data_IF_709923246825
#
_entry.id   IF_709923246825
#
_cell.length_a   1.000
_cell.length_b   1.000
_cell.length_c   1.000
_cell.angle_alpha   90.00
_cell.angle_beta   90.00
_cell.angle_gamma   90.00
#
_symmetry.space_group_name_H-M   'P 1'
#
loop_
_entity.id
_entity.type
_entity.pdbx_description
1 polymer ?
#
# COMPACT_ATOMS: atom_id res chain seq x y z
N UNK A 1 -53.41 28.56 -52.42
CA UNK A 1 -51.97 28.82 -51.51
C UNK A 1 -52.02 27.83 -50.22
N UNK A 2 -50.97 27.11 -50.16
CA UNK A 2 -51.09 25.96 -48.98
C UNK A 2 -49.99 26.32 -47.87
N UNK A 3 -49.73 26.77 -47.05
CA UNK A 3 -48.69 26.94 -46.32
C UNK A 3 -48.36 25.73 -45.83
N UNK A 4 -47.46 25.02 -46.17
CA UNK A 4 -46.56 23.87 -45.34
C UNK A 4 -45.70 24.69 -43.74
N UNK A 5 -46.01 23.84 -42.65
CA UNK A 5 -45.40 24.16 -41.75
C UNK A 5 -44.42 23.11 -41.30
N UNK A 6 -43.18 23.65 -41.73
CA UNK A 6 -42.28 22.63 -41.11
C UNK A 6 -42.07 22.62 -39.22
N UNK A 7 -41.96 21.56 -38.62
CA UNK A 7 -42.17 21.12 -37.33
C UNK A 7 -40.41 21.34 -37.39
N UNK A 8 -39.52 21.94 -36.86
CA UNK A 8 -38.03 21.32 -36.27
C UNK A 8 -38.16 20.91 -35.00
N UNK A 9 -38.14 19.58 -34.93
CA UNK A 9 -38.14 18.77 -33.47
C UNK A 9 -36.41 19.02 -32.92
N UNK A 10 -36.45 19.94 -32.23
CA UNK A 10 -34.80 19.92 -31.84
C UNK A 10 -34.98 18.91 -30.67
N UNK A 11 -33.76 17.98 -30.92
CA UNK A 11 -33.95 16.50 -30.01
C UNK A 11 -32.33 16.97 -29.05
N UNK A 12 -33.04 17.06 -28.05
CA UNK A 12 -32.23 17.39 -26.55
C UNK A 12 -31.18 16.29 -26.01
N UNK A 13 -29.96 16.48 -26.80
CA UNK A 13 -29.33 15.38 -25.98
C UNK A 13 -29.16 15.62 -24.47
N UNK A 14 -29.68 14.35 -23.77
CA UNK A 14 -29.44 14.90 -22.48
C UNK A 14 -28.27 14.08 -22.30
N UNK A 15 -27.37 14.73 -21.71
CA UNK A 15 -25.64 13.98 -21.08
C UNK A 15 -25.92 13.85 -19.52
N UNK A 16 -26.28 11.97 -19.81
CA UNK A 16 -26.20 11.78 -18.58
C UNK A 16 -24.43 11.87 -17.55
N UNK A 17 -24.55 12.61 -16.69
CA UNK A 17 -23.38 12.85 -15.86
C UNK A 17 -22.53 11.54 -15.67
N UNK A 18 -21.82 11.17 -16.01
CA UNK A 18 -20.69 10.06 -15.74
C UNK A 18 -20.74 9.90 -13.97
N UNK A 19 -21.16 8.96 -13.85
CA UNK A 19 -20.85 8.30 -12.30
C UNK A 19 -19.43 8.35 -12.70
N UNK A 20 -18.31 9.17 -11.68
CA UNK A 20 -17.16 8.85 -11.02
C UNK A 20 -16.78 7.86 -10.24
N UNK A 21 -16.72 6.69 -10.84
CA UNK A 21 -16.12 5.42 -9.95
C UNK A 21 -15.93 6.05 -8.63
N UNK A 22 -16.24 5.70 -7.65
CA UNK A 22 -15.52 5.90 -6.11
C UNK A 22 -14.18 6.13 -5.61
N UNK A 23 -14.42 6.74 -4.76
CA UNK A 23 -12.93 6.91 -4.55
C UNK A 23 -12.62 5.43 -3.51
N UNK A 24 -11.48 5.11 -4.32
CA UNK A 24 -11.15 3.47 -2.95
C UNK A 24 -9.98 3.68 -2.28
N UNK A 25 -9.22 4.84 -2.42
CA UNK A 25 -8.11 5.35 -1.45
C UNK A 25 -7.17 6.53 -2.24
N UNK A 26 -6.05 6.50 -1.50
CA UNK A 26 -5.42 8.04 -2.13
C UNK A 26 -4.07 7.75 -2.12
N UNK A 27 -3.02 8.54 -3.07
CA UNK A 27 -1.63 8.39 -2.71
C UNK A 27 -0.75 8.93 -1.51
N UNK A 28 -0.74 8.17 -0.99
CA UNK A 28 0.28 8.33 0.60
C UNK A 28 1.56 8.97 -0.18
N UNK A 29 2.48 8.21 -0.64
CA UNK A 29 3.91 8.13 -1.30
C UNK A 29 4.56 8.51 -2.86
N UNK A 30 5.17 9.03 -3.07
CA UNK A 30 5.52 8.68 -4.59
C UNK A 30 6.76 8.51 -4.83
N UNK A 31 7.47 8.17 -5.46
CA UNK A 31 9.17 8.63 -6.27
C UNK A 31 8.92 8.60 -7.58
N UNK A 32 9.63 9.82 -8.09
CA UNK A 32 9.44 9.52 -9.76
C UNK A 32 8.48 10.46 -9.98
N UNK A 33 7.91 9.96 -11.71
CA UNK A 33 6.16 10.35 -11.92
C UNK A 33 5.68 8.91 -12.55
N UNK A 34 5.10 8.31 -11.11
CA UNK A 34 4.16 7.08 -11.51
C UNK A 34 2.88 7.63 -12.06
N UNK A 35 2.47 6.84 -12.85
CA UNK A 35 0.78 7.25 -13.55
C UNK A 35 -0.51 6.37 -13.01
N UNK A 36 -1.46 7.35 -13.16
CA UNK A 36 -2.84 6.88 -12.83
C UNK A 36 -3.36 7.06 -13.97
N UNK A 37 -4.56 6.01 -14.58
CA UNK A 37 -5.55 6.23 -15.24
C UNK A 37 -6.67 5.60 -15.00
N UNK A 38 -7.38 6.50 -14.49
CA UNK A 38 -8.88 6.28 -14.15
C UNK A 38 -10.08 5.45 -15.28
N UNK A 39 -10.77 5.17 -15.32
CA UNK A 39 -12.17 4.41 -15.96
C UNK A 39 -12.19 5.88 -17.30
N UNK A 40 -12.13 6.16 -18.04
CA UNK A 40 -13.11 7.13 -18.66
C UNK A 40 -12.35 8.40 -18.89
N UNK A 41 -11.66 8.19 -18.28
CA UNK A 41 -10.37 9.83 -18.32
C UNK A 41 -8.94 9.72 -18.27
N UNK A 42 -8.12 10.78 -18.25
CA UNK A 42 -7.60 10.77 -19.33
C UNK A 42 -5.79 10.17 -17.78
N UNK A 43 -4.93 9.50 -18.60
CA UNK A 43 -3.98 9.49 -17.73
C UNK A 43 -3.48 10.81 -16.82
N UNK A 44 -3.15 10.21 -15.58
CA UNK A 44 -2.65 11.72 -14.54
C UNK A 44 -0.97 11.32 -14.13
N UNK A 45 -0.10 12.06 -13.73
CA UNK A 45 0.70 11.71 -12.70
C UNK A 45 0.13 11.60 -10.98
N UNK A 46 0.60 10.65 -10.47
CA UNK A 46 0.02 10.11 -9.54
C UNK A 46 0.92 11.12 -8.30
N UNK A 47 0.37 12.05 -7.97
CA UNK A 47 1.23 13.01 -6.60
C UNK A 47 0.43 12.54 -5.34
N UNK A 48 0.92 12.74 -4.05
CA UNK A 48 0.73 12.59 -2.90
C UNK A 48 -0.75 13.44 -2.83
N UNK A 49 -1.34 12.74 -2.12
CA UNK A 49 -3.17 13.18 -1.87
C UNK A 49 -4.19 12.73 -3.52
N UNK A 50 -3.48 12.61 -4.21
CA UNK A 50 -4.37 11.94 -5.25
C UNK A 50 -5.11 10.96 -5.21
N UNK A 51 -6.33 11.34 -5.43
CA UNK A 51 -7.29 10.58 -5.38
C UNK A 51 -7.28 8.71 -6.17
N UNK A 52 -7.35 7.93 -5.53
CA UNK A 52 -7.33 6.59 -6.70
C UNK A 52 -8.68 6.06 -6.68
N UNK A 53 -9.50 5.63 -7.53
CA UNK A 53 -10.38 4.84 -7.99
C UNK A 53 -10.53 3.81 -8.30
N UNK A 54 -12.03 3.02 -8.30
CA UNK A 54 -11.80 1.73 -8.85
C UNK A 54 -11.76 1.51 -10.40
N UNK A 55 -10.67 0.27 -10.97
CA UNK A 55 -10.70 0.18 -11.76
C UNK A 55 -9.49 0.89 -12.44
N UNK A 56 -8.28 1.62 -11.54
CA UNK A 56 -7.95 2.66 -12.00
C UNK A 56 -7.03 2.41 -12.30
N UNK A 57 -6.03 2.08 -13.70
CA UNK A 57 -4.75 1.69 -14.22
C UNK A 57 -3.70 2.06 -13.35
N UNK A 58 -2.44 1.89 -12.57
CA UNK A 58 -1.31 2.53 -11.99
C UNK A 58 -0.41 2.01 -12.64
N UNK A 59 0.70 2.88 -13.23
CA UNK A 59 2.02 2.31 -14.06
C UNK A 59 3.31 2.86 -13.55
N UNK A 60 4.62 2.39 -13.55
CA UNK A 60 5.59 3.00 -13.16
C UNK A 60 6.51 2.67 -13.81
N UNK A 61 7.33 3.59 -14.39
CA UNK A 61 8.63 4.01 -14.74
C UNK A 61 10.03 2.94 -14.14
N UNK A 62 10.91 2.95 -14.92
CA UNK A 62 12.27 2.66 -14.14
C UNK A 62 12.91 2.88 -12.84
N UNK A 63 12.49 4.08 -12.57
CA UNK A 63 12.84 4.79 -11.24
C UNK A 63 11.52 5.14 -10.46
N UNK A 64 10.10 5.05 -10.98
CA UNK A 64 9.09 5.71 -10.14
C UNK A 64 8.65 4.35 -9.02
N UNK A 65 7.96 4.72 -8.19
CA UNK A 65 7.09 3.95 -6.84
C UNK A 65 6.02 4.68 -6.85
N UNK A 66 5.06 3.76 -6.39
CA UNK A 66 3.89 4.38 -5.79
C UNK A 66 3.52 3.62 -4.61
N UNK A 67 3.04 4.42 -3.51
CA UNK A 67 2.61 3.93 -2.41
C UNK A 67 0.79 4.36 -2.43
N UNK A 68 -0.04 3.78 -2.51
CA UNK A 68 -1.52 3.85 -2.21
C UNK A 68 -2.27 3.18 -0.65
N UNK A 69 -2.77 3.93 -0.19
CA UNK A 69 -3.59 3.52 1.07
C UNK A 69 -4.96 3.57 0.78
N UNK A 70 -5.72 2.43 1.11
CA UNK A 70 -7.09 2.39 1.04
C UNK A 70 -7.97 2.46 1.61
N UNK A 71 -9.07 2.77 1.72
CA UNK A 71 -9.77 3.30 2.61
C UNK A 71 -10.17 2.23 3.93
N UNK A 72 -9.81 1.29 3.57
CA UNK A 72 -9.96 -0.16 4.53
C UNK A 72 -8.76 0.13 5.61
N UNK A 73 -7.59 0.84 5.67
CA UNK A 73 -6.48 0.59 6.05
C UNK A 73 -5.76 -0.31 5.23
N UNK A 74 -5.64 -0.67 4.30
CA UNK A 74 -4.96 -1.79 3.16
C UNK A 74 -3.81 -0.77 2.65
N UNK A 75 -2.84 -1.22 1.97
CA UNK A 75 -1.72 -0.70 1.48
C UNK A 75 -0.88 -1.07 0.45
N UNK A 76 -0.53 -0.65 -0.59
CA UNK A 76 0.14 -1.37 -1.72
C UNK A 76 0.87 -0.31 -2.03
N UNK A 77 2.25 -1.03 -2.00
CA UNK A 77 3.34 -0.21 -2.38
C UNK A 77 3.61 -1.16 -3.91
N UNK A 78 3.93 0.14 -5.09
CA UNK A 78 4.28 -0.59 -6.40
C UNK A 78 5.69 -0.13 -6.53
N UNK A 79 6.27 -1.22 -6.89
CA UNK A 79 7.71 -0.89 -7.08
C UNK A 79 7.93 -0.41 -8.60
N UNK A 80 9.12 -0.41 -8.92
CA UNK A 80 9.69 0.13 -10.30
C UNK A 80 9.33 -0.75 -11.60
N UNK A 81 8.74 -0.24 -12.87
CA UNK A 81 8.28 -1.18 -14.08
C UNK A 81 7.17 -1.72 -14.21
N UNK A 82 6.64 -1.49 -12.98
CA UNK A 82 4.93 -2.34 -12.86
C UNK A 82 4.27 -1.58 -13.48
N UNK A 83 3.01 -2.25 -13.76
CA UNK A 83 1.83 -2.25 -13.69
C UNK A 83 0.61 -2.73 -13.32
N UNK A 84 -0.07 -2.45 -12.64
CA UNK A 84 -1.83 -2.84 -12.32
C UNK A 84 -2.79 -2.18 -11.87
N UNK A 85 -4.05 -3.01 -12.28
CA UNK A 85 -5.58 -2.19 -12.20
C UNK A 85 -5.88 -2.97 -11.01
N UNK A 86 -6.42 -2.00 -10.21
CA UNK A 86 -7.58 -1.97 -8.97
C UNK A 86 -8.47 -2.82 -9.32
N UNK A 87 -8.72 -3.61 -9.62
CA UNK A 87 -10.11 -4.57 -10.79
C UNK A 87 -11.18 -3.86 -9.77
N UNK A 88 -11.39 -4.37 -8.29
CA UNK A 88 -12.45 -4.46 -7.09
C UNK A 88 -12.05 -3.90 -5.81
N UNK A 89 -12.76 -2.96 -5.38
CA UNK A 89 -12.66 -2.58 -4.43
C UNK A 89 -14.58 -2.13 -3.42
N UNK A 90 -14.89 -3.03 -2.87
CA UNK A 90 -15.79 -2.59 -1.73
C UNK A 90 -15.69 -2.28 -0.56
N UNK A 91 -15.94 -1.45 0.12
CA UNK A 91 -15.73 -1.73 1.65
C UNK A 91 -16.88 -1.13 2.71
N UNK A 92 -17.30 -1.55 3.58
CA UNK A 92 -18.31 -1.51 4.31
C UNK A 92 -17.97 -0.65 5.72
N UNK A 93 -17.53 0.20 6.20
CA UNK A 93 -16.75 1.08 7.32
C UNK A 93 -17.53 0.68 8.45
N UNK A 94 -18.55 0.41 8.60
CA UNK A 94 -19.89 -0.12 10.00
C UNK A 94 -19.40 -1.44 10.25
N UNK A 95 -19.35 -2.23 9.57
CA UNK A 95 -19.15 -3.68 9.46
C UNK A 95 -17.82 -4.21 9.27
N UNK A 96 -16.77 -3.52 9.06
CA UNK A 96 -15.79 -3.42 8.70
C UNK A 96 -15.24 -4.68 7.44
N UNK A 97 -16.21 -5.01 6.37
CA UNK A 97 -16.22 -5.82 5.71
C UNK A 97 -16.13 -5.43 4.53
N UNK A 98 -15.84 -6.54 3.51
CA UNK A 98 -15.87 -5.92 2.15
C UNK A 98 -14.82 -7.05 0.88
N UNK A 99 -14.30 -6.61 -0.29
CA UNK A 99 -13.59 -7.18 -1.11
C UNK A 99 -12.42 -6.16 -1.78
N UNK A 100 -11.55 -6.57 -1.91
CA UNK A 100 -10.44 -6.37 -2.87
C UNK A 100 -9.63 -6.96 -3.46
N UNK A 101 -9.64 -6.57 -4.79
CA UNK A 101 -8.84 -7.14 -6.05
C UNK A 101 -8.17 -6.76 -6.69
N UNK A 102 -6.94 -7.03 -6.92
CA UNK A 102 -5.99 -6.03 -7.49
C UNK A 102 -5.48 -7.09 -9.15
N UNK A 103 -5.27 -6.17 -10.11
CA UNK A 103 -4.64 -7.30 -11.19
C UNK A 103 -3.61 -7.03 -11.12
N UNK A 104 -2.46 -7.45 -11.04
CA UNK A 104 -0.74 -7.23 -11.16
C UNK A 104 -0.53 -7.87 -12.24
N UNK A 105 0.02 -7.15 -13.06
CA UNK A 105 0.00 -7.79 -14.95
C UNK A 105 2.16 -7.91 -14.77
N UNK A 106 2.38 -6.77 -14.29
CA UNK A 106 3.53 -7.02 -14.18
C UNK A 106 4.34 -6.35 -13.04
N UNK A 107 5.98 -6.60 -12.58
CA UNK A 107 6.64 -5.81 -11.62
C UNK A 107 6.57 -6.44 -10.17
N UNK A 108 6.99 -5.43 -9.06
CA UNK A 108 6.82 -5.35 -7.56
C UNK A 108 6.00 -5.30 -7.19
N UNK A 109 5.23 -5.67 -6.00
CA UNK A 109 4.64 -5.50 -5.08
C UNK A 109 3.95 -5.74 -3.68
N UNK A 110 4.66 -5.01 -2.62
CA UNK A 110 4.15 -5.37 -1.49
C UNK A 110 2.48 -4.83 -0.99
N UNK A 111 1.78 -5.60 -0.90
CA UNK A 111 0.51 -5.92 0.00
C UNK A 111 0.40 -5.56 1.37
N UNK A 112 0.00 -4.88 2.09
CA UNK A 112 -0.31 -5.01 3.65
C UNK A 112 -1.67 -4.74 3.69
N UNK A 113 -2.24 -6.30 4.73
CA UNK A 113 -3.50 -5.94 4.72
C UNK A 113 -4.15 -5.18 5.81
N UNK A 114 -5.01 -4.23 5.42
CA UNK A 114 -6.08 -3.55 6.42
C UNK A 114 -7.02 -4.47 6.51
N UNK A 115 -8.23 -3.75 6.96
CA UNK A 115 -9.61 -4.36 7.70
C UNK A 115 -10.54 -5.36 6.97
N UNK A 116 -10.41 -4.96 5.59
CA UNK A 116 -10.99 -6.23 4.59
C UNK A 116 -10.22 -7.52 4.80
N UNK A 117 -9.23 -7.65 4.94
CA UNK A 117 -7.67 -8.70 5.10
C UNK A 117 -8.08 -9.40 6.32
N UNK A 118 -8.66 -8.53 6.87
CA UNK A 118 -9.34 -9.77 8.62
C UNK A 118 -10.56 -10.42 8.27
N UNK A 119 -11.17 -10.15 7.69
CA UNK A 119 -12.21 -10.79 7.36
C UNK A 119 -12.85 -11.52 6.23
N UNK A 120 -12.16 -10.96 5.18
CA UNK A 120 -12.47 -11.66 4.06
C UNK A 120 -10.74 -11.76 3.23
N UNK A 121 -10.43 -12.71 2.69
CA UNK A 121 -9.45 -12.75 1.55
C UNK A 121 -9.74 -11.44 0.32
N UNK A 122 -8.29 -11.20 0.57
CA UNK A 122 -7.66 -10.37 -0.70
C UNK A 122 -7.24 -10.70 -1.59
N UNK A 123 -7.52 -10.79 -2.57
CA UNK A 123 -6.88 -11.21 -4.11
C UNK A 123 -6.19 -10.55 -4.89
N UNK A 124 -5.02 -10.87 -5.36
CA UNK A 124 -4.50 -10.54 -6.52
C UNK A 124 -4.13 -11.48 -7.66
N UNK A 125 -4.19 -10.98 -8.74
CA UNK A 125 -4.43 -11.56 -10.00
C UNK A 125 -3.15 -11.89 -10.90
N UNK A 126 -2.22 -12.05 -11.23
CA UNK A 126 -1.11 -12.39 -12.15
C UNK A 126 -1.21 -13.11 -13.56
N UNK A 127 -0.50 -12.56 -14.01
CA UNK A 127 -0.27 -13.53 -15.77
C UNK A 127 -0.10 -15.05 -15.24
N UNK A 128 0.13 -15.53 -14.28
CA UNK A 128 0.63 -17.05 -13.91
C UNK A 128 -0.10 -17.36 -12.73
N UNK A 129 -0.60 -16.69 -12.05
CA UNK A 129 -1.57 -17.10 -10.78
C UNK A 129 -2.33 -16.70 -10.27
N UNK A 130 -3.10 -16.59 -9.09
CA UNK A 130 -4.17 -16.11 -8.54
C UNK A 130 -3.72 -16.35 -7.09
N UNK A 131 -3.15 -15.41 -6.78
CA UNK A 131 -2.54 -15.44 -4.83
C UNK A 131 -4.18 -14.55 -4.39
N UNK A 132 -3.97 -14.89 -2.89
CA UNK A 132 -4.99 -14.88 -2.21
C UNK A 132 -4.28 -14.71 -0.63
N UNK A 133 -4.45 -13.60 0.17
CA UNK A 133 -4.02 -13.35 1.58
C UNK A 133 -5.54 -13.34 2.34
N UNK A 134 -4.88 -14.02 3.85
CA UNK A 134 -5.53 -13.11 5.31
C UNK A 134 -5.33 -12.87 5.89
N UNK A 135 -4.99 -11.48 6.24
CA UNK A 135 -4.60 -10.34 7.12
C UNK A 135 -2.79 -10.79 6.64
N UNK A 136 -2.07 -9.68 6.80
CA UNK A 136 -0.69 -10.32 6.70
C UNK A 136 0.17 -9.14 5.85
N UNK A 137 1.18 -9.40 5.22
CA UNK A 137 2.13 -9.00 4.24
C UNK A 137 2.55 -9.84 3.23
N UNK A 138 2.36 -9.69 1.96
CA UNK A 138 3.45 -10.04 0.68
C UNK A 138 3.46 -9.51 0.25
N UNK A 139 4.85 -9.67 -0.50
CA UNK A 139 5.51 -9.25 -1.74
C UNK A 139 5.15 -10.00 -2.97
N UNK A 140 4.47 -9.85 -3.89
CA UNK A 140 4.62 -10.66 -4.97
C UNK A 140 5.43 -10.24 -6.29
N UNK A 141 6.30 -10.22 -6.98
CA UNK A 141 6.88 -10.35 -8.23
C UNK A 141 6.04 -10.94 -9.70
N UNK A 142 6.15 -10.56 -10.36
CA UNK A 142 4.82 -10.90 -11.47
C UNK A 142 5.77 -10.21 -12.96
N UNK A 143 6.08 -11.23 -13.64
CA UNK A 143 6.67 -10.80 -15.28
C UNK A 143 5.56 -11.50 -16.49
N UNK A 144 5.71 -11.16 -17.57
CA UNK A 144 4.86 -12.45 -18.64
C UNK A 144 4.81 -13.81 -18.45
N UNK A 145 6.33 -14.22 -17.41
CA UNK A 145 6.42 -16.31 -17.78
C UNK A 145 6.86 -16.56 -15.94
N UNK A 146 6.95 -16.04 -15.39
CA UNK A 146 6.11 -16.16 -14.11
C UNK A 146 6.04 -15.55 -12.84
N UNK A 147 5.11 -15.97 -11.39
CA UNK A 147 5.17 -15.31 -10.37
C UNK A 147 6.14 -15.73 -9.28
N UNK A 148 6.48 -14.90 -8.41
CA UNK A 148 7.05 -15.59 -7.16
C UNK A 148 6.22 -14.13 -6.18
N UNK A 149 5.49 -15.26 -4.93
CA UNK A 149 4.99 -14.58 -3.62
C UNK A 149 5.35 -15.32 -2.51
N UNK A 150 5.71 -14.30 -2.21
CA UNK A 150 6.54 -14.15 -0.71
C UNK A 150 5.16 -13.84 0.36
N UNK A 151 5.51 -14.73 1.54
CA UNK A 151 4.71 -14.58 2.45
C UNK A 151 5.17 -14.37 3.09
N UNK A 152 5.42 -13.02 3.91
CA UNK A 152 6.12 -12.06 5.00
C UNK A 152 5.68 -12.22 6.17
N UNK A 153 4.11 -12.42 6.18
CA UNK A 153 3.38 -12.06 7.69
C UNK A 153 2.13 -12.27 7.01
N UNK A 154 1.08 -12.85 8.57
CA UNK A 154 -0.48 -13.19 8.82
C UNK A 154 -0.77 -14.49 8.80
N UNK A 155 -1.85 -15.35 8.48
CA UNK A 155 -2.40 -16.02 8.51
C UNK A 155 -1.78 -17.16 7.45
N UNK A 156 -2.74 -17.12 6.49
CA UNK A 156 -2.26 -18.10 5.33
C UNK A 156 -1.78 -16.99 3.75
N UNK A 157 -1.38 -17.05 2.98
CA UNK A 157 -1.08 -17.14 1.38
C UNK A 157 -1.77 -18.43 1.03
N UNK A 158 -2.57 -17.79 -0.22
CA UNK A 158 -2.86 -19.32 -1.25
C UNK A 158 -2.68 -18.81 -2.27
N UNK A 159 -2.10 -19.52 -3.02
CA UNK A 159 -1.69 -19.83 -4.45
C UNK A 159 -1.98 -20.56 -5.65
N UNK A 160 -2.98 -20.04 -6.39
CA UNK A 160 -4.07 -21.28 -7.48
C UNK A 160 -3.51 -20.57 -8.71
N UNK A 161 -3.40 -21.97 -9.47
CA UNK A 161 -2.61 -21.95 -10.97
C UNK A 161 -3.35 -23.35 -11.69
N UNK A 162 -3.68 -23.30 -13.02
CA UNK A 162 -3.61 -23.99 -13.51
C UNK A 162 -4.79 -25.70 -12.90
N UNK A 163 -5.98 -25.03 -12.08
CA UNK A 163 -6.52 -25.85 -10.83
C UNK A 163 -6.39 -26.25 -10.00
N UNK A 164 -4.96 -25.94 -9.55
CA UNK A 164 -4.03 -26.52 -8.34
C UNK A 164 -4.43 -25.55 -7.25
N UNK A 165 -4.20 -25.64 -6.13
CA UNK A 165 -3.68 -24.80 -4.91
C UNK A 165 -3.16 -25.10 -4.11
N UNK A 166 -1.79 -24.42 -3.72
CA UNK A 166 -0.61 -24.40 -2.64
C UNK A 166 -0.73 -23.00 -1.68
N UNK A 167 -0.88 -24.00 -0.42
CA UNK A 167 -0.70 -22.68 0.34
C UNK A 167 0.30 -22.33 1.23
N UNK A 168 0.40 -21.21 1.84
CA UNK A 168 1.77 -21.04 2.86
C UNK A 168 1.13 -20.55 4.08
N UNK A 169 1.80 -20.85 5.30
CA UNK A 169 1.59 -20.30 6.20
C UNK A 169 2.58 -20.18 7.46
N UNK A 170 3.58 -20.57 6.58
CA UNK A 170 4.84 -20.02 7.42
C UNK A 170 5.73 -18.76 6.99
N UNK A 171 5.66 -17.85 7.98
CA UNK A 171 6.53 -17.12 7.19
C UNK A 171 7.67 -16.98 6.76
N UNK A 172 8.26 -15.80 5.66
CA UNK A 172 9.49 -16.43 4.95
C UNK A 172 9.47 -17.65 4.11
N UNK A 173 8.58 -18.05 3.84
CA UNK A 173 8.18 -18.98 2.78
C UNK A 173 7.97 -18.20 1.42
N UNK A 174 8.00 -18.66 0.14
CA UNK A 174 7.09 -18.56 -1.44
C UNK A 174 7.06 -19.30 -2.15
N UNK A 175 6.05 -19.07 -3.16
CA UNK A 175 5.81 -20.13 -4.11
C UNK A 175 6.23 -19.30 -5.26
N UNK A 176 6.49 -20.25 -6.26
CA UNK A 176 6.97 -19.36 -7.94
C UNK A 176 6.08 -20.28 -8.58
N UNK A 177 5.25 -19.84 -9.30
CA UNK A 177 4.51 -20.49 -10.49
C UNK A 177 4.81 -20.04 -11.78
N UNK A 178 5.21 -20.75 -13.02
CA UNK A 178 5.76 -20.10 -14.07
C UNK A 178 3.67 -20.61 -14.65
N UNK A 179 3.94 -19.55 -16.17
CA UNK A 179 2.61 -19.18 -16.97
C UNK A 179 1.78 -20.87 -17.41
N UNK A 180 0.82 -21.10 -17.32
CA UNK A 180 0.36 -22.52 -17.99
C UNK A 180 0.90 -23.84 -16.77
N UNK A 181 1.32 -23.53 -15.59
CA UNK A 181 1.33 -24.47 -14.95
C UNK A 181 1.32 -24.45 -13.13
N UNK A 182 0.94 -25.83 -12.81
CA UNK A 182 0.58 -25.80 -11.46
C UNK A 182 1.18 -24.77 -10.47
N UNK A 183 1.12 -24.52 -9.26
CA UNK A 183 1.82 -23.24 -8.40
C UNK A 183 3.25 -24.23 -7.97
N UNK A 184 4.09 -24.35 -7.92
CA UNK A 184 5.03 -24.84 -7.04
C UNK A 184 5.01 -25.32 -5.41
N UNK A 185 5.83 -26.07 -5.21
CA UNK A 185 5.58 -26.21 -3.65
C UNK A 185 6.44 -25.14 -2.80
N UNK A 186 5.37 -24.46 -1.75
CA UNK A 186 6.27 -24.03 -0.87
C UNK A 186 7.68 -24.30 -0.57
N UNK A 187 8.38 -22.66 -0.69
CA UNK A 187 9.94 -23.39 0.10
C UNK A 187 10.29 -22.16 0.52
N UNK A 188 11.46 -21.96 1.45
CA UNK A 188 12.28 -20.95 2.35
C UNK A 188 12.32 -20.28 1.53
N UNK A 189 12.01 -18.37 0.97
CA UNK A 189 12.61 -17.42 0.63
C UNK A 189 14.51 -17.31 0.62
N UNK A 190 14.41 -17.64 -0.73
CA UNK A 190 16.03 -17.96 -0.58
C UNK A 190 16.99 -16.71 0.12
N UNK A 191 17.89 -16.44 0.97
CA UNK A 191 18.79 -15.92 1.94
C UNK A 191 19.36 -14.34 0.73
N UNK A 192 18.15 -13.21 1.10
CA UNK A 192 18.87 -12.12 0.45
C UNK A 192 17.47 -11.57 -0.74
N UNK A 193 16.49 -12.65 -1.03
CA UNK A 193 16.24 -11.93 -1.94
C UNK A 193 14.86 -11.11 -1.23
N UNK A 194 14.41 -11.45 -0.05
CA UNK A 194 13.09 -10.62 0.34
C UNK A 194 13.90 -9.25 0.16
N UNK A 195 15.12 -9.02 1.08
CA UNK A 195 16.12 -7.95 0.80
C UNK A 195 15.76 -6.94 -0.88
N UNK A 196 16.24 -7.90 -1.76
CA UNK A 196 16.17 -7.52 -3.02
C UNK A 196 15.28 -6.89 -3.22
N UNK A 197 13.85 -7.91 -3.32
CA UNK A 197 12.78 -6.95 -3.55
C UNK A 197 12.38 -6.15 -2.94
N UNK A 198 12.44 -5.67 -1.11
CA UNK A 198 12.45 -4.66 -0.59
C UNK A 198 13.14 -3.61 -1.15
N UNK A 199 14.29 -3.42 -1.73
CA UNK A 199 15.05 -2.44 -2.22
C UNK A 199 14.08 -2.29 -3.12
N UNK A 200 13.87 -2.66 -3.84
CA UNK A 200 13.03 -2.37 -5.14
C UNK A 200 11.95 -1.17 -4.63
N UNK A 201 11.28 -1.70 -3.99
CA UNK A 201 10.34 -1.05 -3.37
C UNK A 201 9.96 0.31 -2.53
N UNK A 202 11.55 0.51 -2.07
CA UNK A 202 11.96 1.65 -1.20
C UNK A 202 12.19 2.68 -1.95
N UNK A 203 12.32 4.24 -1.80
CA UNK A 203 12.40 5.26 -2.27
C UNK A 203 13.96 5.25 -2.75
N UNK A 204 14.53 5.69 -3.47
CA UNK A 204 15.70 5.79 -3.72
C UNK A 204 16.45 6.94 -2.92
N UNK A 205 17.01 7.13 -2.34
CA UNK A 205 17.52 8.12 -1.13
C UNK A 205 18.38 9.45 -2.60
N UNK A 206 17.27 10.54 -2.17
CA UNK A 206 18.18 11.82 -3.00
C UNK A 206 17.39 12.34 -3.92
N UNK A 207 16.37 11.67 -4.42
CA UNK A 207 15.09 11.77 -5.37
C UNK A 207 14.50 12.91 -4.06
N UNK A 208 13.68 13.82 -4.39
CA UNK A 208 12.58 14.48 -3.95
C UNK A 208 11.54 13.73 -4.43
N UNK A 209 10.66 13.54 -3.19
CA UNK A 209 9.58 12.65 -3.47
C UNK A 209 8.76 14.26 -3.83
N UNK A 210 7.62 13.20 -4.87
CA UNK A 210 6.60 14.46 -4.93
C UNK A 210 6.01 14.92 -4.16
N UNK A 211 5.83 14.71 -2.92
CA UNK A 211 5.40 14.87 -1.50
C UNK A 211 6.20 16.72 -1.26
N UNK A 212 7.31 16.68 -1.24
CA UNK A 212 8.50 17.97 -1.43
C UNK A 212 8.36 18.75 -2.31
N UNK A 213 7.69 18.48 -3.40
CA UNK A 213 6.96 18.99 -4.87
C UNK A 213 5.70 20.07 -4.90
N UNK A 214 4.79 18.61 -4.25
CA UNK A 214 3.22 19.05 -3.62
C UNK A 214 3.54 20.48 -2.60
N UNK A 215 4.40 19.94 -1.26
CA UNK A 215 4.04 20.94 -0.54
C UNK A 215 5.23 22.08 -0.82
N UNK A 216 5.86 22.36 -1.74
CA UNK A 216 6.38 23.76 -2.13
C UNK A 216 5.46 24.76 -3.50
N UNK A 217 4.84 23.65 -4.06
CA UNK A 217 3.43 24.22 -5.22
C UNK A 217 2.03 24.82 -4.38
N UNK A 218 2.37 23.95 -3.03
CA UNK A 218 1.35 24.47 -2.05
C UNK A 218 1.72 25.15 -0.81
N UNK A 219 2.79 26.03 -0.80
CA UNK A 219 3.12 27.20 0.05
C UNK A 219 3.31 26.33 1.19
N UNK A 220 2.82 25.26 1.61
CA UNK A 220 3.53 24.48 3.02
C UNK A 220 4.62 24.14 3.30
N UNK A 221 5.54 24.44 2.35
CA UNK A 221 7.12 24.00 2.59
C UNK A 221 7.85 25.33 3.06
N UNK A 222 7.08 26.18 2.25
CA UNK A 222 7.84 27.65 3.13
C UNK A 222 8.09 28.21 4.28
N UNK A 223 6.91 27.88 5.18
CA UNK A 223 6.74 27.59 6.20
C UNK A 223 7.40 26.87 7.12
N UNK A 224 8.15 25.49 6.82
CA UNK A 224 8.45 24.21 7.96
C UNK A 224 10.28 24.24 7.20
N UNK A 225 9.97 24.27 5.93
CA UNK A 225 11.80 24.11 5.32
C UNK A 225 12.84 25.18 6.12
N UNK A 226 12.39 26.22 6.45
CA UNK A 226 13.64 26.93 7.08
C UNK A 226 13.81 27.91 5.88
N UNK A 227 13.50 27.67 4.61
CA UNK A 227 13.69 28.44 3.31
C UNK A 227 13.11 29.65 3.07
N UNK A 228 12.66 30.98 3.27
CA UNK A 228 12.32 31.95 2.28
C UNK A 228 11.80 31.82 1.23
N UNK A 229 10.61 32.73 1.16
CA UNK A 229 10.55 32.47 -0.85
C UNK A 229 11.89 33.22 -1.54
N UNK A 230 11.88 32.20 -2.62
CA UNK A 230 12.89 31.85 -3.06
C UNK A 230 14.44 31.27 -2.84
N UNK A 231 13.77 30.11 -2.01
CA UNK A 231 15.07 29.56 -1.66
C UNK A 231 16.21 29.61 -0.84
N UNK A 232 15.93 30.81 -0.38
CA UNK A 232 17.45 31.35 0.37
C UNK A 232 16.94 31.06 1.79
N UNK A 233 18.16 31.01 2.50
CA UNK A 233 17.82 30.44 4.32
C UNK A 233 17.16 31.25 4.61
N UNK A 234 16.67 31.10 5.35
CA UNK A 234 16.54 32.25 7.00
C UNK A 234 16.86 32.18 7.70
N UNK A 235 17.81 33.30 7.84
CA UNK A 235 19.09 33.80 8.84
C UNK A 235 18.95 33.09 10.21
N UNK A 236 19.96 32.85 11.07
CA UNK A 236 20.24 31.94 11.97
C UNK A 236 18.66 31.74 13.54
N UNK A 237 17.58 32.47 13.24
CA UNK A 237 16.67 32.43 14.09
C UNK A 237 15.80 30.99 14.36
N UNK A 238 16.36 30.30 13.23
CA UNK A 238 15.63 28.64 13.13
C UNK A 238 16.00 27.58 13.69
N UNK A 239 17.24 27.86 14.04
CA UNK A 239 17.90 26.61 14.97
C UNK A 239 17.19 26.35 16.47
N UNK A 240 16.69 27.34 16.55
CA UNK A 240 15.80 27.13 18.04
C UNK A 240 14.49 26.04 17.91
N UNK A 241 14.08 25.74 16.89
CA UNK A 241 12.70 25.65 16.73
C UNK A 241 13.11 24.11 16.37
N UNK A 242 14.06 23.60 15.90
CA UNK A 242 14.38 22.60 15.56
C UNK A 242 14.86 21.86 16.98
N UNK A 243 15.54 22.47 17.91
CA UNK A 243 15.80 21.61 19.41
C UNK A 243 14.85 21.38 19.96
N UNK A 244 14.06 22.19 19.46
CA UNK A 244 12.29 22.14 20.70
C UNK A 244 11.95 21.06 20.36
N UNK A 245 11.60 20.82 19.02
CA UNK A 245 10.82 19.63 18.87
C UNK A 245 11.28 18.53 18.90
N UNK A 246 13.05 18.43 18.80
CA UNK A 246 13.60 17.62 19.53
C UNK A 246 13.44 17.30 20.71
N UNK A 247 13.91 18.07 21.55
CA UNK A 247 13.20 17.85 22.87
C UNK A 247 12.15 17.40 23.31
N UNK A 248 11.10 17.74 22.41
CA UNK A 248 9.49 17.54 22.75
C UNK A 248 9.41 15.85 22.47
N UNK A 249 10.11 15.15 21.07
CA UNK A 249 10.06 13.96 20.75
C UNK A 249 10.87 13.19 21.87
N UNK A 250 12.04 13.61 22.28
CA UNK A 250 12.46 12.99 23.59
C UNK A 250 11.74 12.76 24.48
N UNK A 251 11.43 13.93 24.63
CA UNK A 251 11.05 14.04 26.36
C UNK A 251 9.46 13.33 26.01
N UNK A 252 8.34 13.08 24.54
CA UNK A 252 7.05 12.29 25.00
C UNK A 252 7.86 10.58 25.45
N UNK A 253 9.11 10.37 24.51
CA UNK A 253 9.62 9.01 24.53
C UNK A 253 10.51 8.66 25.74
N UNK A 254 10.66 9.89 26.64
CA UNK A 254 10.98 9.45 28.50
C UNK A 254 9.96 8.96 29.01
N UNK A 255 8.78 9.62 28.82
CA UNK A 255 7.62 9.76 29.72
C UNK A 255 6.55 8.47 29.23
N UNK A 256 7.04 7.60 28.31
CA UNK A 256 6.21 6.58 27.79
C UNK A 256 7.29 5.00 28.44
N UNK A 257 8.73 5.60 29.12
CA UNK A 257 9.56 4.27 29.86
C UNK A 257 7.93 4.14 31.36
N UNK A 258 7.34 2.82 31.03
CA UNK A 258 6.83 2.53 32.27
C UNK A 258 7.56 2.51 33.65
N UNK A 259 6.93 2.76 34.42
CA UNK A 259 7.78 2.34 35.82
C UNK A 259 8.07 1.05 36.11
N UNK A 260 9.26 0.46 36.29
CA UNK A 260 8.92 -1.04 36.55
C UNK A 260 8.09 -1.50 37.71
N UNK A 261 7.67 -2.55 37.74
CA UNK A 261 6.41 -2.89 38.67
C UNK A 261 7.68 -3.26 39.94
N UNK A 262 7.29 -2.94 41.21
CA UNK A 262 8.04 -3.65 42.27
C UNK A 262 8.30 -5.26 42.12
N UNK A 263 9.25 -5.50 42.69
CA UNK A 263 9.35 -7.08 42.46
C UNK A 263 8.00 -7.84 43.32
N UNK A 264 7.33 -9.01 43.00
CA UNK A 264 6.41 -9.59 43.76
C UNK A 264 7.28 -10.26 44.66
N UNK A 265 6.21 -9.91 46.31
CA UNK A 265 6.72 -10.58 47.62
C UNK A 265 6.56 -12.01 46.90
N UNK A 266 8.46 -12.46 47.94
CA UNK A 266 8.58 -13.88 48.08
C UNK A 266 7.68 -15.08 48.64
N UNK A 267 7.36 -16.07 48.23
CA UNK A 267 6.65 -16.42 48.36
C UNK A 267 7.12 -17.01 50.46
N UNK A 268 6.42 -17.39 50.87
CA UNK A 268 6.95 -17.84 52.39
C UNK A 268 7.67 -19.09 52.55
N UNK A 269 8.85 -19.09 52.95
CA UNK A 269 9.65 -20.09 53.67
C UNK A 269 8.94 -21.73 54.21
N UNK A 270 9.26 -22.68 53.41
CA UNK A 270 8.42 -23.61 53.50
C UNK A 270 9.12 -24.30 55.09
N UNK A 271 7.76 -24.87 55.85
CA UNK A 271 8.18 -25.37 57.27
C UNK A 271 9.40 -26.24 56.96
N UNK A 272 9.79 -26.18 58.43
CA UNK A 272 11.11 -27.57 58.19
C UNK A 272 10.34 -28.78 57.88
N UNK A 273 11.13 -29.97 57.66
CA UNK A 273 10.95 -31.30 57.77
C UNK A 273 11.15 -31.74 58.59
N UNK A 274 9.89 -32.73 59.88
CA UNK A 274 10.35 -32.88 60.95
C UNK A 274 11.45 -34.38 61.09
N UNK A 275 11.90 -34.49 62.29
CA UNK A 275 12.70 -35.87 61.90
C UNK A 275 11.74 -37.16 61.50
N UNK A 276 12.11 -37.79 60.52
CA UNK A 276 11.61 -39.36 60.50
C UNK A 276 12.16 -40.60 61.77
N UNK A 277 10.58 -41.10 62.19
CA UNK A 277 10.68 -42.03 62.82
C UNK A 277 10.49 -42.84 61.38
#
# INVERSE_FOLDING_TARGET
MKRAAVCVIALSVLALPALADPRVGVTSATTGGPTGKPPAQAERVLHVGIDVQASEIVTTGSNDRAHLLFLDGSSLTVGPQARLTIDKFVYDPNNKTGALAINASQGVFRFVGGKISKTAPVTVVTPSATLTIRGGIMIVSADASRTVAMFVFGNDMTVMANGRTTTVTRAGWQVTTFIGTAPGQPAPTPPGSLAAELKLLEAIGGQPSNADNAAKTSGFADQNSGLGPGGQPLGANNTTISGEATNAVNNANTSLQKPALPPAPMPPAAPPRGPGF
#
